data_IF_549283750712
#
_entry.id   IF_549283750712
#
_cell.length_a   1.000
_cell.length_b   1.000
_cell.length_c   1.000
_cell.angle_alpha   90.00
_cell.angle_beta   90.00
_cell.angle_gamma   90.00
#
_symmetry.space_group_name_H-M   'P 1'
#
loop_
_entity.id
_entity.type
_entity.pdbx_description
1 polymer ?
#
# COMPACT_ATOMS: atom_id res chain seq x y z
N UNK A 1 22.73 40.29 -62.61
CA UNK A 1 21.87 40.46 -61.05
C UNK A 1 21.29 38.84 -60.87
N UNK A 2 21.85 38.51 -59.94
CA UNK A 2 21.21 37.02 -59.67
C UNK A 2 21.78 37.38 -57.52
N UNK A 3 20.70 37.23 -57.00
CA UNK A 3 20.46 37.48 -55.40
C UNK A 3 20.61 35.93 -54.81
N UNK A 4 21.41 35.48 -53.92
CA UNK A 4 21.87 34.40 -53.43
C UNK A 4 20.26 34.11 -52.56
N UNK A 5 19.91 32.94 -52.23
CA UNK A 5 18.79 32.47 -51.76
C UNK A 5 19.17 32.68 -50.41
N UNK A 6 18.28 33.07 -49.99
CA UNK A 6 17.82 33.46 -48.03
C UNK A 6 17.43 31.85 -46.94
N UNK A 7 18.92 31.86 -46.67
CA UNK A 7 18.53 30.58 -45.83
C UNK A 7 17.50 30.79 -44.22
N UNK A 8 16.82 30.21 -44.33
CA UNK A 8 15.68 30.04 -43.34
C UNK A 8 15.93 29.47 -42.28
N UNK A 9 16.36 29.98 -40.93
CA UNK A 9 16.25 29.61 -39.60
C UNK A 9 15.40 28.95 -39.03
N UNK A 10 14.87 27.38 -39.52
CA UNK A 10 14.14 26.92 -38.62
C UNK A 10 14.06 26.31 -37.35
N UNK A 11 13.48 27.46 -36.12
CA UNK A 11 14.02 27.19 -35.04
C UNK A 11 13.31 25.95 -34.31
N UNK A 12 13.97 24.75 -33.83
CA UNK A 12 13.77 23.63 -33.35
C UNK A 12 13.20 23.87 -31.92
N UNK A 13 11.70 24.48 -31.76
CA UNK A 13 11.89 24.26 -30.13
C UNK A 13 12.04 22.78 -29.75
N UNK A 14 12.82 22.42 -29.32
CA UNK A 14 12.54 21.14 -28.27
C UNK A 14 11.76 21.04 -27.27
N UNK A 15 10.57 20.78 -27.66
CA UNK A 15 9.60 20.58 -26.65
C UNK A 15 9.65 19.48 -24.93
N UNK A 16 10.74 19.34 -24.92
CA UNK A 16 11.79 18.47 -23.23
C UNK A 16 10.14 18.20 -22.60
N UNK A 17 9.31 16.93 -22.95
CA UNK A 17 8.33 16.53 -22.65
C UNK A 17 9.08 16.26 -20.88
N UNK A 18 8.57 17.31 -20.05
CA UNK A 18 9.25 17.29 -18.52
C UNK A 18 8.48 15.69 -18.06
N UNK A 19 9.06 15.31 -18.15
CA UNK A 19 8.75 13.54 -17.33
C UNK A 19 8.77 14.56 -16.06
N UNK A 20 7.50 14.44 -15.09
CA UNK A 20 7.68 14.46 -13.64
C UNK A 20 8.50 13.65 -12.99
N UNK A 21 9.23 13.56 -12.90
CA UNK A 21 10.08 12.50 -11.57
C UNK A 21 9.49 13.37 -10.58
N UNK A 22 8.72 12.72 -9.26
CA UNK A 22 8.74 12.73 -8.06
C UNK A 22 9.86 12.97 -7.63
N UNK A 23 10.06 13.98 -6.61
CA UNK A 23 11.50 14.55 -5.92
C UNK A 23 11.72 13.11 -5.29
N UNK A 24 13.26 12.65 -4.80
CA UNK A 24 13.42 11.43 -3.69
C UNK A 24 12.97 12.11 -2.74
N UNK A 25 12.78 13.46 -2.07
CA UNK A 25 12.09 14.00 -0.86
C UNK A 25 10.54 13.90 -0.73
N UNK A 26 10.03 12.98 -1.90
CA UNK A 26 8.85 13.00 -1.72
C UNK A 26 7.85 11.55 -1.85
N UNK A 27 7.52 11.18 -0.66
CA UNK A 27 6.41 9.98 -0.34
C UNK A 27 5.49 10.11 -1.52
N UNK A 28 5.15 9.41 -2.28
CA UNK A 28 3.87 9.37 -3.24
C UNK A 28 2.65 8.24 -2.77
N UNK A 29 1.54 8.16 -2.58
CA UNK A 29 0.55 7.12 -2.32
C UNK A 29 -0.25 7.45 -3.36
N UNK A 30 -0.20 6.12 -4.67
CA UNK A 30 -1.13 6.27 -5.72
C UNK A 30 -2.20 4.89 -5.20
N UNK A 31 -3.22 5.55 -5.64
CA UNK A 31 -4.66 4.38 -6.32
C UNK A 31 -4.35 3.93 -7.66
N UNK A 32 -3.44 2.54 -7.31
CA UNK A 32 -3.29 2.35 -9.07
C UNK A 32 -4.35 1.73 -9.42
N UNK A 33 -5.66 1.50 -8.66
CA UNK A 33 -6.05 0.99 -9.05
C UNK A 33 -7.31 0.69 -8.24
N UNK A 34 -8.82 0.89 -8.49
CA UNK A 34 -9.31 1.40 -9.81
C UNK A 34 -9.44 2.05 -10.17
N UNK A 35 -9.56 2.56 -11.39
CA UNK A 35 -9.56 3.95 -12.52
C UNK A 35 -11.20 4.00 -12.56
N UNK A 36 -11.21 5.52 -12.89
CA UNK A 36 -12.72 6.31 -13.55
C UNK A 36 -12.55 5.19 -14.55
N UNK A 37 -13.60 3.49 -14.77
CA UNK A 37 -13.27 2.60 -15.58
C UNK A 37 -14.55 2.02 -15.28
N UNK A 38 -14.90 1.29 -16.83
CA UNK A 38 -15.85 0.01 -16.37
C UNK A 38 -15.05 -1.08 -16.36
N UNK A 39 -15.55 -1.92 -15.83
CA UNK A 39 -14.90 -3.58 -15.77
C UNK A 39 -15.48 -4.88 -15.36
N UNK A 40 -15.69 -5.54 -15.83
CA UNK A 40 -16.23 -6.82 -15.91
C UNK A 40 -16.45 -7.48 -14.44
N UNK A 41 -17.39 -8.16 -14.04
CA UNK A 41 -17.03 -8.63 -12.56
C UNK A 41 -16.18 -10.05 -12.56
N UNK A 42 -15.99 -10.08 -10.98
CA UNK A 42 -14.81 -10.75 -10.79
C UNK A 42 -14.63 -11.56 -9.36
N UNK A 43 -14.35 -12.67 -9.69
CA UNK A 43 -14.21 -13.19 -7.67
C UNK A 43 -13.06 -12.88 -7.30
N UNK A 44 -12.24 -11.76 -8.08
CA UNK A 44 -10.88 -11.36 -7.32
C UNK A 44 -10.79 -9.72 -8.24
N UNK A 45 -11.66 -8.84 -7.75
CA UNK A 45 -11.88 -7.89 -7.90
C UNK A 45 -10.41 -6.70 -7.02
N UNK A 46 -9.47 -6.54 -7.62
CA UNK A 46 -8.25 -5.47 -7.00
C UNK A 46 -8.31 -4.13 -6.53
N UNK A 47 -8.40 -3.67 -5.62
CA UNK A 47 -7.77 -2.71 -5.56
C UNK A 47 -6.39 -2.30 -4.91
N UNK A 48 -5.73 -1.91 -5.28
CA UNK A 48 -4.29 -1.41 -5.69
C UNK A 48 -3.62 -0.33 -5.31
N UNK A 49 -3.11 -0.23 -4.17
CA UNK A 49 -2.43 1.14 -3.82
C UNK A 49 -0.59 0.57 -4.11
N UNK A 50 0.08 2.12 -4.35
CA UNK A 50 1.22 1.93 -4.48
C UNK A 50 1.55 3.40 -3.73
N UNK A 51 2.92 2.35 -2.46
CA UNK A 51 3.87 4.02 -2.40
C UNK A 51 5.38 3.96 -3.07
N UNK A 52 5.74 5.52 -3.47
CA UNK A 52 6.44 5.38 -4.55
C UNK A 52 7.45 6.45 -3.41
N UNK A 53 8.75 5.66 -3.40
CA UNK A 53 10.02 6.46 -2.71
C UNK A 53 9.68 5.48 -1.24
N UNK A 54 9.27 4.41 -1.13
CA UNK A 54 8.71 3.28 0.00
C UNK A 54 9.66 3.79 0.98
N UNK A 55 11.04 4.34 0.82
CA UNK A 55 12.10 4.53 1.71
C UNK A 55 11.59 5.25 3.05
N UNK A 56 10.80 5.84 2.52
CA UNK A 56 10.25 7.47 3.75
C UNK A 56 9.12 7.27 4.52
N UNK A 57 9.00 6.20 4.15
CA UNK A 57 7.54 5.89 4.62
C UNK A 57 7.48 5.33 6.24
N UNK A 58 9.09 4.95 6.45
CA UNK A 58 9.36 4.23 7.64
C UNK A 58 9.59 5.54 8.65
N UNK A 59 9.59 6.41 8.19
CA UNK A 59 9.57 7.53 9.34
C UNK A 59 7.90 8.06 9.24
N UNK A 60 7.35 8.09 9.08
CA UNK A 60 6.26 8.32 8.20
C UNK A 60 4.69 7.80 9.45
N UNK A 61 5.22 5.93 9.59
CA UNK A 61 4.28 5.12 9.99
C UNK A 61 2.68 5.89 9.50
N UNK A 62 2.59 5.44 7.80
CA UNK A 62 1.41 5.40 7.51
C UNK A 62 0.33 4.55 7.24
N UNK A 63 -0.56 4.84 7.14
CA UNK A 63 -1.45 3.84 7.02
C UNK A 63 -3.09 4.26 6.13
N UNK A 64 -3.28 3.44 5.53
CA UNK A 64 -4.86 3.56 4.67
C UNK A 64 -5.63 2.95 4.84
N UNK A 65 -6.65 3.58 5.16
CA UNK A 65 -8.15 3.22 5.13
C UNK A 65 -9.03 3.91 3.83
N UNK A 66 -9.83 2.96 3.55
CA UNK A 66 -10.61 3.28 2.56
C UNK A 66 -12.43 3.27 2.59
N UNK A 67 -13.27 3.64 1.95
CA UNK A 67 -14.98 3.18 1.98
C UNK A 67 -15.03 2.92 1.02
N UNK A 68 -15.93 1.84 0.69
CA UNK A 68 -16.73 2.05 -0.82
C UNK A 68 -18.13 1.68 -0.34
N UNK A 69 -18.78 2.59 -1.44
CA UNK A 69 -20.26 2.91 -1.42
C UNK A 69 -20.36 2.41 -2.70
N UNK A 70 -21.84 1.60 -2.75
CA UNK A 70 -23.23 1.42 -4.14
C UNK A 70 -23.61 2.64 -3.78
N UNK A 71 -23.36 3.62 -5.37
CA UNK A 71 -23.82 4.62 -5.82
C UNK A 71 -25.26 4.84 -5.53
N UNK A 72 -26.22 3.41 -5.53
CA UNK A 72 -27.51 3.47 -5.57
C UNK A 72 -27.98 4.13 -4.71
N UNK A 73 -26.97 3.43 -3.41
CA UNK A 73 -27.29 3.51 -1.84
C UNK A 73 -27.10 5.04 -1.48
N UNK A 74 -26.25 6.05 -1.81
CA UNK A 74 -26.10 7.13 -1.27
C UNK A 74 -27.54 7.87 -0.83
N UNK A 75 -27.76 8.35 0.31
CA UNK A 75 -26.37 8.85 1.53
C UNK A 75 -26.38 7.82 2.65
N UNK A 76 -26.86 6.68 2.10
CA UNK A 76 -27.06 5.91 3.26
C UNK A 76 -25.99 4.80 3.27
N UNK A 77 -26.01 4.60 4.75
CA UNK A 77 -25.35 4.01 5.72
C UNK A 77 -24.31 2.77 5.21
N UNK A 78 -24.55 1.97 4.71
CA UNK A 78 -23.90 1.29 3.50
C UNK A 78 -22.89 0.73 3.43
N UNK A 79 -21.60 1.31 3.48
CA UNK A 79 -20.47 1.93 3.00
C UNK A 79 -19.60 0.60 3.84
N UNK A 80 -18.66 -0.42 3.16
CA UNK A 80 -17.57 -1.02 4.24
C UNK A 80 -16.72 -0.39 4.01
N UNK A 81 -16.10 -0.53 5.20
CA UNK A 81 -14.66 0.17 5.66
C UNK A 81 -13.35 -0.77 5.83
N UNK A 82 -12.55 -0.39 5.00
CA UNK A 82 -11.47 -1.55 4.60
C UNK A 82 -10.01 -0.45 4.92
N UNK A 83 -8.97 -0.82 5.76
CA UNK A 83 -7.89 -0.48 5.97
C UNK A 83 -6.14 -1.69 5.40
N UNK A 84 -5.41 -1.12 5.51
CA UNK A 84 -4.53 -1.77 5.27
C UNK A 84 -3.27 -1.53 6.65
N UNK A 85 -2.82 -2.48 7.36
CA UNK A 85 -1.90 -2.66 8.74
C UNK A 85 -0.91 -2.74 7.91
N UNK A 86 -0.10 -1.39 7.91
CA UNK A 86 1.40 -1.40 7.49
C UNK A 86 2.42 -1.45 8.66
N UNK A 87 2.24 -1.43 9.77
CA UNK A 87 3.01 -1.20 10.73
C UNK A 87 3.98 -2.22 11.06
N UNK A 88 4.06 -3.19 10.31
CA UNK A 88 5.03 -4.94 9.68
C UNK A 88 6.09 -4.28 9.01
N UNK A 89 5.68 -3.42 7.77
CA UNK A 89 6.05 -3.71 6.27
C UNK A 89 7.50 -3.03 6.11
N UNK A 90 8.72 -3.98 5.80
CA UNK A 90 9.67 -3.33 5.71
C UNK A 90 9.82 -2.36 4.51
N UNK A 91 9.77 -1.35 4.80
CA UNK A 91 9.97 -0.03 3.84
C UNK A 91 11.56 -0.14 3.50
N UNK A 92 11.78 -1.48 2.95
CA UNK A 92 13.52 -0.92 2.59
C UNK A 92 13.55 -0.36 0.82
N UNK A 93 14.24 0.44 0.38
CA UNK A 93 14.26 0.71 -1.02
C UNK A 93 14.21 -0.51 -2.41
N UNK A 94 14.14 -2.13 -2.01
CA UNK A 94 14.23 -2.66 -2.33
C UNK A 94 13.18 -3.24 -3.03
N UNK A 95 11.57 -2.96 -2.17
CA UNK A 95 10.36 -2.74 -2.40
C UNK A 95 9.56 -1.28 -2.97
N UNK A 96 10.60 -0.88 -3.91
CA UNK A 96 10.23 0.38 -4.06
C UNK A 96 9.66 0.53 -5.67
N UNK A 97 8.29 0.64 -6.08
CA UNK A 97 7.39 0.69 -5.60
C UNK A 97 6.74 -0.34 -4.41
N UNK A 98 6.29 -0.27 -3.41
CA UNK A 98 5.65 -0.87 -2.22
C UNK A 98 4.26 -1.14 -2.34
N UNK A 99 3.82 -2.12 -2.71
CA UNK A 99 2.11 -2.26 -2.71
C UNK A 99 1.26 -2.88 -2.22
N UNK A 100 0.13 -1.94 -1.48
CA UNK A 100 -0.28 -2.50 -0.79
C UNK A 100 -2.31 -2.75 -1.16
N UNK A 101 -2.20 -4.20 -1.51
CA UNK A 101 -3.72 -4.38 -2.13
C UNK A 101 -4.85 -5.51 -1.39
N UNK A 102 -5.54 -5.17 -1.62
CA UNK A 102 -6.83 -6.17 -1.42
C UNK A 102 -7.48 -7.21 -2.04
N UNK A 103 -8.00 -8.02 -2.57
CA UNK A 103 -8.83 -9.03 -3.90
C UNK A 103 -10.26 -8.58 -3.27
N UNK A 104 -11.39 -8.37 -3.92
CA UNK A 104 -12.64 -8.66 -3.37
C UNK A 104 -13.51 -9.64 -4.12
N UNK A 105 -14.40 -9.85 -3.98
CA UNK A 105 -15.16 -11.05 -4.45
C UNK A 105 -16.50 -10.43 -4.98
N UNK A 106 -16.92 -10.65 -5.94
CA UNK A 106 -18.22 -10.37 -6.84
C UNK A 106 -19.55 -10.55 -5.36
N UNK A 107 -19.54 -10.89 -4.68
CA UNK A 107 -20.40 -11.10 -3.83
C UNK A 107 -20.47 -9.88 -2.61
N UNK A 108 -19.31 -9.22 -2.37
CA UNK A 108 -18.48 -8.06 -2.06
C UNK A 108 -18.56 -6.74 -3.10
N UNK A 109 -18.80 -6.84 -4.22
CA UNK A 109 -18.15 -6.09 -5.23
C UNK A 109 -18.90 -6.40 -6.50
N UNK A 110 -20.85 -6.64 -5.99
CA UNK A 110 -21.38 -6.98 -7.42
C UNK A 110 -21.11 -5.71 -8.94
N UNK A 111 -22.42 -6.59 -9.79
CA UNK A 111 -22.75 -5.31 -10.76
C UNK A 111 -23.30 -3.59 -10.02
N UNK A 112 -22.58 -3.05 -10.51
CA UNK A 112 -22.91 -1.29 -9.81
C UNK A 112 -22.02 -0.64 -10.39
N UNK A 113 -22.56 0.65 -9.61
CA UNK A 113 -21.92 2.09 -9.53
C UNK A 113 -21.38 2.41 -8.58
N UNK A 114 -19.87 2.00 -8.27
CA UNK A 114 -19.33 2.51 -6.87
C UNK A 114 -18.40 3.65 -6.93
N UNK A 115 -18.67 4.35 -5.66
CA UNK A 115 -17.81 5.13 -5.33
C UNK A 115 -16.83 4.46 -4.26
N UNK A 116 -15.79 4.93 -4.25
CA UNK A 116 -14.85 4.59 -2.92
C UNK A 116 -14.18 6.03 -2.87
N UNK A 117 -13.98 6.01 -0.95
CA UNK A 117 -12.84 7.37 -0.61
C UNK A 117 -12.33 6.51 -0.12
N UNK A 118 -11.31 7.41 -0.35
CA UNK A 118 -9.54 6.58 0.43
C UNK A 118 -8.97 7.65 1.25
N UNK A 119 -7.91 7.61 2.16
CA UNK A 119 -7.82 8.29 2.99
C UNK A 119 -6.36 7.87 3.43
N UNK A 120 -5.10 8.48 2.90
CA UNK A 120 -3.42 8.29 3.64
C UNK A 120 -3.48 9.08 4.72
N UNK A 121 -3.39 8.30 5.68
CA UNK A 121 -2.55 9.30 7.20
C UNK A 121 -1.43 9.08 7.40
N UNK A 122 -0.86 9.83 8.32
CA UNK A 122 0.69 9.48 8.72
C UNK A 122 1.14 10.16 9.61
N UNK A 123 1.96 10.12 10.79
CA UNK A 123 2.57 10.84 11.75
C UNK A 123 4.28 11.58 11.36
N UNK A 124 4.30 12.51 11.81
CA UNK A 124 5.33 13.42 11.73
C UNK A 124 5.99 13.58 12.87
N UNK A 125 7.17 14.11 12.86
CA UNK A 125 7.64 15.14 14.09
C UNK A 125 7.14 16.26 14.45
N UNK A 126 6.83 15.80 15.57
CA UNK A 126 6.54 17.77 16.18
C UNK A 126 7.77 18.64 16.71
N UNK A 127 8.55 19.20 15.86
CA UNK A 127 9.77 19.81 16.42
C UNK A 127 9.73 20.62 17.61
N UNK A 128 8.75 21.29 17.64
CA UNK A 128 8.25 22.67 19.07
C UNK A 128 7.85 21.51 20.18
N UNK A 129 7.26 20.78 20.23
CA UNK A 129 6.70 19.49 21.39
C UNK A 129 8.12 19.01 22.10
N UNK A 130 8.77 18.48 20.63
CA UNK A 130 10.17 17.18 21.19
C UNK A 130 10.85 18.47 21.95
N UNK A 131 10.91 19.54 21.05
CA UNK A 131 12.03 20.61 22.13
C UNK A 131 11.88 21.48 23.11
N UNK A 132 10.49 21.61 23.54
CA UNK A 132 10.01 21.85 24.98
C UNK A 132 9.19 20.64 25.32
N UNK A 133 9.38 19.46 25.37
CA UNK A 133 8.82 18.66 26.33
C UNK A 133 7.35 18.81 26.90
N UNK A 134 6.92 19.07 25.66
CA UNK A 134 5.35 19.31 26.07
C UNK A 134 4.44 17.68 25.95
N UNK A 135 3.44 17.60 26.87
CA UNK A 135 2.82 16.60 27.19
C UNK A 135 1.72 15.83 26.28
N UNK A 136 0.87 16.91 24.47
CA UNK A 136 0.44 16.85 24.29
C UNK A 136 0.24 15.61 22.66
N UNK A 137 -0.06 14.50 23.15
CA UNK A 137 0.22 13.43 21.93
C UNK A 137 1.27 14.17 20.91
N UNK A 138 2.72 13.64 21.14
CA UNK A 138 3.51 14.39 20.62
C UNK A 138 3.80 14.13 19.19
N UNK A 139 3.43 13.43 18.28
CA UNK A 139 3.25 13.11 16.55
C UNK A 139 2.34 14.21 16.27
N UNK A 140 2.82 15.12 15.21
CA UNK A 140 1.57 15.74 14.53
C UNK A 140 0.96 14.43 13.39
N UNK A 141 -0.34 14.50 13.56
CA UNK A 141 -1.08 13.53 12.70
C UNK A 141 -1.70 14.42 11.61
N UNK A 142 -1.34 13.98 10.12
CA UNK A 142 -1.93 14.73 9.14
C UNK A 142 -3.02 13.35 8.65
N UNK A 143 -3.94 13.77 7.98
CA UNK A 143 -4.47 13.15 6.61
C UNK A 143 -4.81 13.59 5.50
N UNK A 144 -4.87 12.72 4.62
CA UNK A 144 -5.71 13.29 3.13
C UNK A 144 -6.28 12.58 2.51
N UNK A 145 -7.40 12.72 2.64
CA UNK A 145 -8.47 11.97 1.47
C UNK A 145 -8.64 12.51 -0.01
N UNK A 146 -9.11 11.39 -0.51
CA UNK A 146 -10.04 11.34 -1.92
C UNK A 146 -10.62 10.94 -2.70
N UNK A 147 -11.39 11.20 -3.40
CA UNK A 147 -12.46 10.12 -3.82
C UNK A 147 -12.61 9.52 -5.30
N UNK A 148 -12.90 8.51 -5.63
CA UNK A 148 -12.95 8.08 -7.24
C UNK A 148 -14.50 6.83 -7.13
N UNK A 149 -14.48 7.26 -8.76
CA UNK A 149 -15.78 6.82 -8.97
C UNK A 149 -15.47 5.36 -9.88
N UNK A 150 -16.06 4.17 -10.18
CA UNK A 150 -16.58 3.18 -11.25
C UNK A 150 -17.07 2.44 -11.01
N UNK A 151 -17.54 1.64 -12.11
CA UNK A 151 -18.82 0.83 -12.35
C UNK A 151 -18.41 -0.77 -12.78
N UNK A 152 -18.57 -1.61 -12.49
CA UNK A 152 -18.80 -3.05 -12.73
C UNK A 152 -20.37 -3.55 -13.22
N UNK A 153 -19.40 -4.11 -14.45
CA UNK A 153 -20.54 -4.62 -15.56
C UNK A 153 -20.33 -5.51 -16.26
N UNK A 154 -21.38 -6.49 -16.50
CA UNK A 154 -21.09 -7.47 -17.18
C UNK A 154 -20.39 -7.62 -18.46
N UNK A 155 -20.71 -6.33 -19.26
CA UNK A 155 -20.73 -6.07 -20.66
C UNK A 155 -19.13 -5.25 -20.87
N UNK A 156 -18.34 -5.13 -19.86
CA UNK A 156 -17.04 -4.55 -19.95
C UNK A 156 -16.06 -5.45 -19.90
N UNK A 157 -14.75 -4.81 -20.13
CA UNK A 157 -13.47 -5.16 -20.23
C UNK A 157 -13.48 -6.15 -18.84
N UNK A 158 -12.31 -7.44 -18.97
CA UNK A 158 -12.00 -8.05 -17.61
C UNK A 158 -10.85 -6.97 -17.02
N UNK A 159 -10.50 -7.21 -16.02
CA UNK A 159 -9.96 -7.01 -14.87
C UNK A 159 -8.57 -7.00 -15.62
N UNK A 160 -7.39 -6.23 -16.16
CA UNK A 160 -6.20 -6.76 -16.67
C UNK A 160 -5.27 -5.44 -15.62
N UNK A 161 -4.57 -5.49 -15.00
CA UNK A 161 -4.06 -4.75 -14.32
C UNK A 161 -2.06 -4.41 -14.86
N UNK A 162 -1.85 -5.15 -15.74
CA UNK A 162 -0.85 -4.84 -16.67
C UNK A 162 -1.18 -3.79 -17.62
N UNK A 163 -2.39 -4.16 -18.46
CA UNK A 163 -2.73 -2.95 -19.32
C UNK A 163 -3.21 -1.46 -18.98
N UNK A 164 -3.73 -2.35 -17.18
CA UNK A 164 -4.75 -0.61 -16.60
C UNK A 164 -3.03 0.03 -16.70
N UNK A 165 -2.25 0.22 -16.34
CA UNK A 165 -0.70 0.55 -16.28
C UNK A 165 -0.16 0.90 -17.15
N UNK A 166 -0.58 -0.05 -18.18
CA UNK A 166 0.75 0.45 -19.35
C UNK A 166 -0.15 1.49 -20.17
N UNK A 167 -1.30 2.08 -19.89
CA UNK A 167 -2.30 3.09 -20.86
C UNK A 167 -1.60 4.64 -19.62
N UNK A 168 -0.65 5.73 -19.90
CA UNK A 168 -0.81 6.49 -19.40
C UNK A 168 -1.82 7.56 -19.71
N UNK A 169 -2.81 7.22 -20.66
CA UNK A 169 -4.01 8.23 -20.64
C UNK A 169 -4.47 8.26 -19.77
N UNK A 170 -5.25 7.10 -18.80
CA UNK A 170 -5.59 6.80 -17.96
C UNK A 170 -5.71 7.31 -16.37
N UNK A 171 -4.56 8.16 -16.39
CA UNK A 171 -4.18 8.32 -14.97
C UNK A 171 -3.59 9.67 -15.43
N UNK A 172 -3.90 10.21 -16.51
CA UNK A 172 -3.70 11.92 -16.69
C UNK A 172 -4.63 12.85 -16.78
N UNK A 173 -5.82 12.09 -16.53
CA UNK A 173 -7.11 13.25 -16.68
C UNK A 173 -7.39 14.13 -14.82
N UNK A 174 -6.77 13.21 -13.85
CA UNK A 174 -7.30 13.73 -12.43
C UNK A 174 -5.84 14.85 -11.90
N UNK A 175 -5.83 16.05 -12.17
CA UNK A 175 -4.72 16.70 -11.70
C UNK A 175 -5.36 17.06 -10.35
N UNK A 176 -3.95 16.56 -9.64
CA UNK A 176 -3.75 16.94 -8.57
C UNK A 176 -4.33 18.30 -7.76
N UNK A 177 -5.28 19.29 -8.48
CA UNK A 177 -5.76 20.09 -8.26
C UNK A 177 -7.34 20.19 -7.69
N UNK A 178 -7.61 19.01 -7.98
CA UNK A 178 -9.00 18.71 -7.36
C UNK A 178 -9.11 18.16 -6.14
N UNK A 179 -9.34 19.01 -4.98
CA UNK A 179 -9.47 18.07 -3.60
C UNK A 179 -10.64 17.25 -3.60
N UNK A 180 -10.95 16.78 -4.66
CA UNK A 180 -12.29 15.76 -4.65
C UNK A 180 -12.08 14.07 -5.06
N UNK A 181 -11.11 14.81 -6.25
CA UNK A 181 -10.68 13.56 -7.17
C UNK A 181 -9.30 13.34 -7.84
N UNK A 182 -9.19 12.18 -7.47
CA UNK A 182 -7.07 12.65 -6.95
C UNK A 182 -6.86 11.10 -7.10
N UNK A 183 -6.15 10.25 -7.71
CA UNK A 183 -5.12 8.62 -7.96
C UNK A 183 -4.10 8.94 -6.86
N UNK A 184 -3.24 10.34 -6.52
CA UNK A 184 -1.99 10.68 -5.89
C UNK A 184 -2.03 11.34 -4.45
N UNK A 185 -1.23 10.92 -3.75
CA UNK A 185 -1.42 11.68 -2.66
C UNK A 185 0.32 11.74 -2.09
N UNK A 186 0.54 13.15 -2.47
CA UNK A 186 2.00 13.81 -1.98
C UNK A 186 2.43 13.91 -0.35
N UNK A 187 3.60 13.44 0.17
CA UNK A 187 3.75 13.88 1.48
C UNK A 187 5.39 14.15 1.40
N UNK A 188 5.32 15.61 1.46
CA UNK A 188 6.72 16.28 1.42
C UNK A 188 7.52 16.42 2.78
N UNK A 189 8.65 15.19 2.83
CA UNK A 189 9.86 14.98 3.62
C UNK A 189 10.97 16.01 3.66
N UNK A 190 10.63 16.88 4.40
CA UNK A 190 12.02 17.66 4.68
C UNK A 190 13.27 17.04 4.48
N UNK A 191 13.64 15.83 4.78
CA UNK A 191 14.89 15.38 4.55
C UNK A 191 15.44 15.26 6.00
N UNK A 192 14.74 16.12 7.04
CA UNK A 192 15.48 16.27 8.60
C UNK A 192 14.14 14.90 9.13
N UNK A 193 15.52 14.47 10.00
CA UNK A 193 14.69 13.30 10.65
C UNK A 193 15.28 13.68 12.64
N UNK A 194 14.25 13.27 12.81
CA UNK A 194 14.45 13.47 14.69
C UNK A 194 14.39 12.15 15.45
N UNK A 195 15.38 11.78 16.41
CA UNK A 195 14.99 11.10 17.30
C UNK A 195 13.51 11.51 17.85
N UNK A 196 12.66 10.20 18.16
CA UNK A 196 11.36 10.16 19.26
C UNK A 196 11.72 10.06 20.29
N UNK A 197 11.29 11.12 21.68
CA UNK A 197 11.51 10.82 22.87
C UNK A 197 10.65 9.77 23.55
N UNK A 198 11.60 8.84 24.37
CA UNK A 198 11.33 7.64 25.19
C UNK A 198 9.69 7.74 25.87
N UNK A 199 9.01 9.19 25.97
CA UNK A 199 7.96 8.85 26.66
C UNK A 199 6.62 9.27 25.18
N UNK A 200 6.83 9.58 24.58
CA UNK A 200 6.31 9.72 23.09
C UNK A 200 5.80 8.41 22.86
N UNK A 201 4.66 8.11 22.68
CA UNK A 201 4.03 6.68 22.16
C UNK A 201 4.02 6.57 20.70
N UNK A 202 4.95 6.10 20.00
CA UNK A 202 4.77 5.99 18.60
C UNK A 202 4.91 4.86 17.68
N UNK A 203 4.35 4.08 17.19
CA UNK A 203 4.78 2.64 16.58
C UNK A 203 5.58 2.65 15.24
N UNK A 204 6.39 3.58 15.00
CA UNK A 204 7.09 3.98 13.40
C UNK A 204 8.59 4.15 13.94
N UNK A 205 9.03 3.29 14.80
CA UNK A 205 10.21 3.18 15.36
C UNK A 205 11.19 4.45 16.03
N UNK A 206 12.15 4.44 16.46
CA UNK A 206 12.91 5.45 17.20
C UNK A 206 13.22 7.00 16.46
N UNK A 207 13.01 7.20 15.17
CA UNK A 207 12.97 8.06 13.90
C UNK A 207 12.14 8.76 13.26
N UNK A 208 11.56 9.59 13.47
CA UNK A 208 10.24 9.99 12.36
C UNK A 208 11.17 11.36 12.07
N UNK A 209 9.91 11.41 10.89
CA UNK A 209 10.54 12.85 9.80
C UNK A 209 10.05 13.79 10.23
N UNK A 210 10.57 14.38 9.63
CA UNK A 210 9.58 16.41 9.44
C UNK A 210 9.41 16.74 8.14
N UNK A 211 8.16 16.58 7.64
CA UNK A 211 7.04 17.25 6.99
C UNK A 211 6.99 18.64 6.45
N UNK A 212 7.72 19.27 5.15
CA UNK A 212 7.05 20.27 5.04
C UNK A 212 5.19 20.90 4.67
N UNK A 213 4.91 21.53 4.96
CA UNK A 213 3.78 22.43 4.33
C UNK A 213 3.60 21.62 2.78
N UNK A 214 2.18 21.30 2.84
CA UNK A 214 1.75 21.03 1.47
C UNK A 214 1.59 21.75 0.25
N UNK A 215 2.18 23.12 0.36
CA UNK A 215 2.19 24.14 -0.29
C UNK A 215 3.56 25.03 -0.37
N UNK A 216 3.80 24.70 -2.15
CA UNK A 216 2.79 24.21 -3.10
C UNK A 216 2.60 22.67 -3.26
N UNK A 217 2.10 22.55 -3.47
CA UNK A 217 1.58 21.22 -3.63
C UNK A 217 2.82 20.58 -4.43
N UNK A 218 3.07 19.25 -3.72
CA UNK A 218 4.89 18.71 -4.94
C UNK A 218 4.16 18.22 -6.28
N UNK A 219 4.86 18.19 -7.00
CA UNK A 219 4.63 17.63 -8.13
C UNK A 219 4.81 15.44 -8.34
N UNK A 220 3.19 15.31 -8.77
CA UNK A 220 3.08 13.54 -8.37
C UNK A 220 3.68 13.12 -9.89
N UNK A 221 3.25 11.69 -10.32
CA UNK A 221 3.50 11.04 -11.36
C UNK A 221 2.63 9.36 -11.02
N UNK A 222 1.41 9.46 -10.71
CA UNK A 222 0.89 8.41 -10.53
C UNK A 222 0.80 7.32 -11.54
N UNK A 223 1.46 8.15 -12.99
CA UNK A 223 1.18 7.22 -14.32
C UNK A 223 2.72 6.41 -14.13
N UNK A 224 3.37 6.33 -13.09
CA UNK A 224 4.64 6.19 -13.20
C UNK A 224 4.79 4.79 -13.21
N UNK A 225 3.78 4.57 -11.83
CA UNK A 225 3.84 2.92 -11.58
C UNK A 225 3.14 2.11 -12.11
N UNK A 226 4.06 0.86 -12.89
CA UNK A 226 3.26 -0.48 -13.15
C UNK A 226 3.58 -1.66 -13.18
N UNK A 227 2.07 -2.32 -13.20
CA UNK A 227 2.08 -3.62 -12.74
C UNK A 227 2.83 -4.46 -13.82
N UNK A 228 3.47 -5.10 -13.97
CA UNK A 228 4.24 -6.43 -14.71
C UNK A 228 3.51 -7.54 -14.67
N UNK A 229 3.72 -8.66 -15.46
CA UNK A 229 2.74 -9.78 -15.18
C UNK A 229 3.59 -10.64 -14.16
N UNK A 230 4.83 -10.26 -13.60
CA UNK A 230 5.38 -10.78 -12.67
C UNK A 230 5.08 -10.41 -11.54
N UNK A 231 4.73 -9.17 -10.97
CA UNK A 231 4.26 -8.56 -10.01
C UNK A 231 3.11 -8.79 -9.96
N UNK A 232 1.80 -8.77 -10.99
CA UNK A 232 0.71 -9.16 -10.72
C UNK A 232 0.43 -10.53 -10.28
N UNK A 233 1.32 -11.82 -10.56
CA UNK A 233 1.29 -12.86 -10.20
C UNK A 233 2.39 -13.15 -8.31
N UNK A 234 2.76 -12.55 -8.67
CA UNK A 234 3.25 -12.02 -6.95
C UNK A 234 2.26 -11.77 -6.00
N UNK A 235 1.38 -10.65 -6.46
CA UNK A 235 0.20 -10.44 -5.76
C UNK A 235 -0.72 -11.76 -5.62
N UNK A 236 -1.15 -12.54 -6.66
CA UNK A 236 -1.73 -13.18 -6.41
C UNK A 236 -1.35 -14.18 -5.58
N UNK A 237 -0.24 -14.92 -5.83
CA UNK A 237 0.41 -15.85 -4.67
C UNK A 237 0.62 -15.60 -3.37
N UNK A 238 0.75 -14.34 -2.82
CA UNK A 238 1.19 -13.76 -1.65
C UNK A 238 -0.70 -13.63 -1.30
N UNK A 239 -2.13 -13.59 -2.09
CA UNK A 239 -3.44 -13.65 -1.90
C UNK A 239 -3.32 -14.71 -1.31
N UNK A 240 -3.30 -15.87 -2.23
CA UNK A 240 -3.69 -17.50 -2.21
C UNK A 240 -2.77 -17.54 -0.98
N UNK A 241 -1.41 -17.99 -1.12
CA UNK A 241 -0.82 -17.83 0.39
C UNK A 241 -1.60 -17.58 1.86
N UNK A 242 -2.36 -16.37 1.52
CA UNK A 242 -2.88 -15.78 2.69
C UNK A 242 -4.19 -16.60 3.06
N UNK A 243 -5.28 -17.06 2.11
CA UNK A 243 -6.43 -17.83 2.46
C UNK A 243 -5.87 -19.20 2.90
N UNK A 244 -4.47 -19.61 2.75
CA UNK A 244 -4.23 -20.99 2.65
C UNK A 244 -3.79 -20.78 4.19
N UNK A 245 -3.62 -19.94 4.82
CA UNK A 245 -2.92 -19.80 6.39
C UNK A 245 -4.44 -19.51 7.15
N UNK A 246 -5.77 -19.15 6.57
CA UNK A 246 -6.53 -19.04 7.32
C UNK A 246 -7.82 -20.42 7.20
N UNK A 247 -8.35 -20.32 8.32
CA UNK A 247 -9.59 -20.95 9.21
C UNK A 247 -10.08 -21.96 8.12
N UNK A 248 -10.37 -21.83 6.79
CA UNK A 248 -10.94 -22.57 5.72
C UNK A 248 -10.21 -22.31 4.26
N UNK A 249 -9.08 -22.93 4.50
CA UNK A 249 -8.34 -22.91 3.25
C UNK A 249 -8.50 -23.51 1.79
N UNK A 250 -8.71 -22.66 0.65
CA UNK A 250 -9.02 -23.28 -0.65
C UNK A 250 -8.80 -24.88 -0.83
N UNK A 251 -9.19 -25.35 -1.24
CA UNK A 251 -8.93 -26.89 -1.31
C UNK A 251 -7.30 -27.28 -2.66
N UNK A 252 -6.88 -26.37 -3.62
CA UNK A 252 -5.76 -25.85 -4.24
C UNK A 252 -4.66 -25.15 -3.14
N UNK A 253 -4.72 -25.24 -1.77
CA UNK A 253 -3.64 -24.73 -1.50
C UNK A 253 -2.55 -25.88 -1.16
N UNK A 254 -1.61 -25.44 -1.59
CA UNK A 254 -0.60 -26.47 -1.44
C UNK A 254 -0.29 -27.26 -0.21
N UNK A 255 -0.43 -28.63 0.24
CA UNK A 255 0.49 -29.28 1.07
C UNK A 255 1.13 -28.95 1.99
N UNK A 256 0.95 -27.86 3.26
CA UNK A 256 2.12 -27.81 3.59
C UNK A 256 2.79 -28.76 4.12
N UNK A 257 4.69 -28.89 4.56
CA UNK A 257 4.84 -29.86 5.62
C UNK A 257 4.55 -29.33 6.69
N UNK A 258 3.48 -28.50 6.99
CA UNK A 258 2.53 -28.13 8.47
C UNK A 258 2.37 -29.18 8.88
N UNK A 259 2.76 -30.71 8.83
CA UNK A 259 2.89 -32.05 9.72
C UNK A 259 3.78 -31.97 10.78
N UNK A 260 4.88 -31.01 10.79
CA UNK A 260 6.18 -31.29 12.11
C UNK A 260 5.60 -30.53 13.14
N UNK A 261 4.52 -29.55 12.56
CA UNK A 261 4.87 -28.14 14.42
C UNK A 261 4.13 -28.74 15.10
N UNK A 262 3.06 -29.50 14.39
CA UNK A 262 1.47 -29.31 15.15
C UNK A 262 1.57 -31.02 16.40
N UNK A 263 3.30 -31.73 15.74
CA UNK A 263 3.45 -32.95 15.71
C UNK A 263 4.41 -33.23 17.88
N UNK A 264 4.25 -31.90 18.37
CA UNK A 264 4.75 -31.59 18.78
C UNK A 264 4.18 -31.36 20.29
N UNK A 265 2.82 -31.20 20.48
CA UNK A 265 2.02 -30.62 21.92
C UNK A 265 1.37 -31.97 21.97
N UNK A 266 1.41 -33.15 21.47
CA UNK A 266 0.38 -34.03 21.91
C UNK A 266 1.45 -35.34 22.50
N UNK A 267 2.49 -35.10 23.38
CA UNK A 267 2.72 -36.13 23.99
C UNK A 267 3.51 -35.54 25.33
N UNK A 268 2.39 -34.76 26.39
CA UNK A 268 3.07 -34.42 27.48
C UNK A 268 1.64 -34.69 28.48
N UNK A 269 1.59 -35.85 29.09
CA UNK A 269 0.76 -36.50 30.49
C UNK A 269 0.61 -37.88 30.90
N UNK A 270 1.41 -38.22 31.89
CA UNK A 270 1.11 -39.60 32.30
C UNK A 270 2.28 -40.94 31.22
N UNK A 271 3.12 -41.30 32.06
CA UNK A 271 2.92 -41.83 33.80
C UNK A 271 4.56 -41.81 34.87
N UNK A 272 4.62 -41.06 35.53
CA UNK A 272 5.79 -41.26 36.47
C UNK A 272 5.62 -42.88 36.97
N UNK A 273 6.46 -44.10 36.78
CA UNK A 273 6.36 -44.63 37.74
C UNK A 273 7.62 -46.03 37.72
N UNK A 274 8.63 -45.78 38.31
CA UNK A 274 9.36 -47.15 39.04
C UNK A 274 10.39 -47.30 37.56
N UNK A 275 11.40 -47.42 38.26
CA UNK A 275 12.42 -48.09 39.39
C UNK A 275 13.94 -47.84 39.23
N UNK A 276 13.94 -47.63 40.23
CA UNK A 276 16.08 -47.74 40.71
C UNK A 276 15.79 -48.88 41.11
N UNK A 277 17.00 -49.82 41.15
CA UNK A 277 17.65 -50.80 41.97
C UNK A 277 18.15 -51.79 40.87
N UNK A 278 19.42 -51.82 40.69
CA UNK A 278 20.77 -52.81 40.65
C UNK A 278 21.74 -52.75 40.76
N UNK A 279 22.58 -52.36 41.73
CA UNK A 279 24.48 -52.29 41.41
C UNK A 279 24.49 -51.87 43.06
N UNK A 280 25.08 -53.16 43.58
CA UNK A 280 25.42 -53.72 44.90
C UNK A 280 25.23 -54.94 45.59
N UNK A 281 25.96 -55.67 45.35
CA UNK A 281 26.16 -56.68 46.33
C UNK A 281 27.26 -58.23 45.34
N UNK A 282 28.00 -58.28 45.03
CA UNK A 282 28.89 -58.95 45.30
C UNK A 282 30.11 -58.96 45.81
N UNK A 283 30.54 -58.86 46.85
CA UNK A 283 31.39 -58.87 47.82
C UNK A 283 31.40 -60.37 48.70
N UNK A 284 31.60 -61.04 48.91
CA UNK A 284 32.05 -62.30 50.23
C UNK A 284 32.57 -62.96 49.20
N UNK A 285 33.39 -63.39 49.07
CA UNK A 285 34.43 -64.24 49.20
C UNK A 285 36.00 -64.13 48.68
#
# INVERSE_FOLDING_TARGET
MRFPPTCQLATCVLLGAVVGATSDSVLEVDLVFPRNETYEPTDRFPIVFAFQNAKLAKYLNPHIDYTIFNWANLPGNDGADWSHDLRTVNWSSTNDPYFAYNFFSDSVLPEGQWKMTWSVGWQSCNETAFSQQLDTSAMVFNSTTRGISFTIKKSAPKVDLVSATADKTSCSGESASDLETGVAIPINVTGKTMEVPSWVDWSGGDTCAVVASSIPTPTVDPCRVKIDSAIEASMSAAWTAKLCRGVNPPPDCPEDDRGAAQKLVVVGVSTLFAAFGALGFLLSL
#
